data_IF_647507971581
#
_entry.id   IF_647507971581
#
_cell.length_a   1.000
_cell.length_b   1.000
_cell.length_c   1.000
_cell.angle_alpha   90.00
_cell.angle_beta   90.00
_cell.angle_gamma   90.00
#
_symmetry.space_group_name_H-M   'P 1'
#
loop_
_entity.id
_entity.type
_entity.pdbx_description
1 polymer ?
#
# COMPACT_ATOMS: atom_id res chain seq x y z
N UNK A 1 -4.50 -59.69 -20.26
CA UNK A 1 -4.18 -58.34 -20.40
C UNK A 1 -4.80 -57.77 -19.33
N UNK A 2 -4.42 -56.91 -18.41
CA UNK A 2 -4.77 -55.64 -16.92
C UNK A 2 -4.70 -54.50 -17.67
N UNK A 3 -4.74 -53.64 -18.22
CA UNK A 3 -4.40 -51.82 -18.18
C UNK A 3 -5.26 -51.23 -17.44
N UNK A 4 -4.45 -51.03 -16.32
CA UNK A 4 -5.04 -50.07 -15.39
C UNK A 4 -4.05 -48.48 -15.30
N UNK A 5 -4.87 -47.71 -16.13
CA UNK A 5 -4.48 -46.81 -16.10
C UNK A 5 -4.16 -46.16 -14.95
N UNK A 6 -2.88 -45.20 -14.57
CA UNK A 6 -3.11 -44.65 -13.41
C UNK A 6 -3.73 -43.08 -13.14
N UNK A 7 -4.21 -42.45 -12.47
CA UNK A 7 -4.79 -41.49 -12.67
C UNK A 7 -3.79 -40.26 -10.84
N UNK A 8 -3.59 -40.36 -11.56
CA UNK A 8 -2.53 -39.00 -10.49
C UNK A 8 -3.27 -37.65 -10.03
N UNK A 9 -4.11 -37.46 -9.27
CA UNK A 9 -4.84 -36.50 -9.04
C UNK A 9 -3.75 -35.79 -8.39
N UNK A 10 -3.13 -34.65 -9.54
CA UNK A 10 -2.14 -33.36 -9.25
C UNK A 10 -3.63 -32.34 -8.86
N UNK A 11 -2.98 -32.49 -7.30
CA UNK A 11 -4.17 -31.48 -6.29
C UNK A 11 -3.27 -29.95 -6.92
N UNK A 12 -3.40 -29.27 -7.93
CA UNK A 12 -2.63 -27.72 -7.91
C UNK A 12 -3.66 -26.98 -7.51
N UNK A 13 -3.82 -26.76 -6.11
CA UNK A 13 -3.72 -25.32 -5.60
C UNK A 13 -3.23 -24.17 -5.85
N UNK A 14 -3.50 -23.82 -7.15
CA UNK A 14 -3.44 -22.55 -7.40
C UNK A 14 -3.91 -21.34 -6.61
N UNK A 15 -2.67 -21.14 -5.43
CA UNK A 15 -3.54 -20.17 -4.52
C UNK A 15 -3.36 -18.61 -5.42
N UNK A 16 -4.50 -18.22 -5.64
CA UNK A 16 -4.92 -16.84 -6.19
C UNK A 16 -4.70 -15.99 -5.33
N UNK A 17 -3.17 -15.64 -5.16
CA UNK A 17 -2.52 -14.43 -4.53
C UNK A 17 -3.05 -12.73 -4.88
N UNK A 18 -4.85 -12.13 -4.12
CA UNK A 18 -4.69 -10.99 -4.69
C UNK A 18 -3.64 -10.21 -4.49
N UNK A 19 -2.75 -9.60 -4.91
CA UNK A 19 -1.83 -8.83 -5.08
C UNK A 19 -2.78 -6.85 -4.48
N UNK A 20 -1.94 -6.31 -3.28
CA UNK A 20 -2.10 -5.29 -2.56
C UNK A 20 -1.43 -4.47 -3.59
N UNK A 21 -2.60 -3.38 -4.07
CA UNK A 21 -2.10 -2.01 -4.58
C UNK A 21 -2.10 -0.40 -3.57
N UNK A 22 -1.09 -0.07 -3.80
CA UNK A 22 -1.40 1.46 -2.99
C UNK A 22 -1.25 2.55 -4.25
N UNK A 23 -1.76 3.33 -3.69
CA UNK A 23 -2.37 4.49 -4.84
C UNK A 23 -2.06 5.68 -3.86
N UNK A 24 -0.78 6.16 -4.08
CA UNK A 24 -0.21 7.71 -2.96
C UNK A 24 -1.02 8.37 -4.03
N UNK A 25 -1.57 9.61 -2.73
CA UNK A 25 -1.88 10.72 -3.45
C UNK A 25 -1.19 11.90 -2.59
N UNK A 26 -0.36 12.74 -2.56
CA UNK A 26 0.04 13.83 -1.90
C UNK A 26 -0.48 15.12 -2.41
N UNK A 27 -0.54 16.13 -1.47
CA UNK A 27 -0.81 17.09 -1.54
C UNK A 27 0.43 18.22 -2.76
N UNK A 28 -0.09 18.47 -4.34
CA UNK A 28 1.30 18.57 -5.01
C UNK A 28 2.09 19.58 -4.62
N UNK A 29 3.38 19.59 -4.95
CA UNK A 29 4.53 20.01 -4.55
C UNK A 29 5.00 20.49 -3.41
N UNK A 30 4.98 19.50 -2.99
CA UNK A 30 5.44 20.06 -1.15
C UNK A 30 7.35 18.88 -1.22
N UNK A 31 7.05 17.90 -1.83
CA UNK A 31 8.05 16.82 -1.47
C UNK A 31 9.41 17.47 -3.11
N UNK A 32 8.63 18.01 -4.12
CA UNK A 32 9.78 18.38 -5.44
C UNK A 32 11.20 18.97 -4.99
N UNK A 33 11.10 19.81 -3.88
CA UNK A 33 12.31 20.80 -3.55
C UNK A 33 12.70 19.33 -2.02
N UNK A 34 11.67 18.91 -1.49
CA UNK A 34 12.47 18.51 -0.01
C UNK A 34 12.70 16.70 -0.19
N UNK A 35 12.54 16.12 -1.51
CA UNK A 35 12.98 14.70 -2.05
C UNK A 35 13.70 14.86 -2.87
N UNK A 36 14.49 13.99 -2.83
CA UNK A 36 16.21 13.91 -4.17
C UNK A 36 15.85 12.85 -5.19
N UNK A 37 14.57 13.66 -6.48
CA UNK A 37 14.14 13.17 -7.52
C UNK A 37 12.48 13.43 -7.51
N UNK A 38 12.23 14.21 -6.54
CA UNK A 38 11.02 14.99 -6.44
C UNK A 38 9.92 13.89 -6.32
N UNK A 39 8.74 14.28 -6.26
CA UNK A 39 7.50 14.08 -5.59
C UNK A 39 7.36 12.70 -6.44
N UNK A 40 7.39 12.20 -7.78
CA UNK A 40 7.32 11.01 -8.69
C UNK A 40 7.81 9.90 -8.33
N UNK A 41 9.76 10.21 -7.92
CA UNK A 41 10.68 8.89 -7.13
C UNK A 41 10.16 8.82 -5.72
N UNK A 42 9.36 9.92 -5.17
CA UNK A 42 9.20 9.25 -3.46
C UNK A 42 7.85 8.70 -3.92
N UNK A 43 6.77 9.08 -4.92
CA UNK A 43 5.61 7.79 -4.82
C UNK A 43 6.43 6.97 -5.09
N UNK A 44 7.17 6.38 -5.94
CA UNK A 44 7.47 5.03 -6.32
C UNK A 44 8.11 4.11 -5.33
N UNK A 45 9.33 5.33 -4.41
CA UNK A 45 10.30 4.44 -3.74
C UNK A 45 9.07 3.75 -2.33
N UNK A 46 8.02 4.77 -1.90
CA UNK A 46 7.67 4.62 -1.28
C UNK A 46 6.40 3.58 -1.31
N UNK A 47 5.90 3.42 -2.44
CA UNK A 47 4.70 2.86 -2.95
C UNK A 47 5.05 1.34 -3.06
N UNK A 48 5.85 0.93 -3.49
CA UNK A 48 6.75 -0.04 -3.66
C UNK A 48 6.83 -1.17 -1.98
N UNK A 49 7.53 -0.50 -0.91
CA UNK A 49 7.34 -0.48 0.59
C UNK A 49 5.91 -0.78 0.59
N UNK A 50 5.43 -0.01 0.80
CA UNK A 50 3.82 -0.20 1.40
C UNK A 50 2.95 -1.35 1.10
N UNK A 51 3.05 -1.49 -0.37
CA UNK A 51 2.67 -2.54 -0.66
C UNK A 51 2.86 -3.98 -0.17
N UNK A 52 3.91 -4.20 -0.07
CA UNK A 52 4.75 -5.40 0.72
C UNK A 52 4.28 -5.33 1.87
N UNK A 53 3.80 -4.18 2.67
CA UNK A 53 3.25 -4.31 3.93
C UNK A 53 1.37 -4.31 3.63
N UNK A 54 1.15 -3.61 2.98
CA UNK A 54 -0.18 -4.14 2.94
C UNK A 54 -0.37 -5.63 2.29
N UNK A 55 -0.01 -6.39 1.17
CA UNK A 55 0.28 -7.60 1.56
C UNK A 55 0.36 -8.69 2.94
N UNK A 56 1.15 -8.16 3.44
CA UNK A 56 1.23 -8.98 4.45
C UNK A 56 0.09 -8.85 5.39
N UNK A 57 0.08 -7.22 5.78
CA UNK A 57 -1.59 -7.53 6.87
C UNK A 57 -2.94 -7.24 5.72
N UNK A 58 -2.88 -7.72 4.53
CA UNK A 58 -4.00 -7.71 3.86
C UNK A 58 -5.23 -6.62 3.88
N UNK A 59 -4.58 -5.18 4.16
CA UNK A 59 -4.52 -4.04 4.49
C UNK A 59 -5.68 -3.94 2.94
N UNK A 60 -7.10 -3.22 3.12
CA UNK A 60 -7.80 -2.39 2.07
C UNK A 60 -8.59 -1.17 3.08
N UNK A 61 -8.49 0.21 2.17
CA UNK A 61 -9.21 0.92 2.64
C UNK A 61 -7.82 2.44 2.44
N UNK A 62 -8.74 3.10 3.01
CA UNK A 62 -7.81 4.84 2.83
C UNK A 62 -7.42 5.43 4.24
N UNK A 63 -6.24 5.59 4.19
CA UNK A 63 -5.42 6.19 5.59
C UNK A 63 -5.43 7.51 4.69
N UNK A 64 -4.59 8.50 5.82
CA UNK A 64 -4.07 9.53 5.48
C UNK A 64 -2.48 9.18 6.13
N UNK A 65 -1.14 9.89 5.77
CA UNK A 65 0.11 9.08 6.18
C UNK A 65 0.44 10.80 6.71
N UNK A 66 0.66 10.90 8.48
CA UNK A 66 1.05 12.68 8.49
C UNK A 66 2.44 12.41 8.83
N UNK A 67 3.29 13.37 8.76
CA UNK A 67 4.79 13.16 9.35
C UNK A 67 5.40 14.98 9.23
N UNK A 68 6.22 14.93 9.96
CA UNK A 68 7.37 16.45 9.53
C UNK A 68 8.54 15.78 9.27
N UNK A 69 9.18 16.45 7.96
CA UNK A 69 10.55 16.69 7.62
C UNK A 69 11.25 17.64 7.77
N UNK A 70 12.45 17.45 9.03
CA UNK A 70 13.25 18.20 9.38
C UNK A 70 13.98 19.04 8.16
N UNK A 71 15.02 20.25 8.48
CA UNK A 71 15.83 20.89 7.50
C UNK A 71 17.24 20.06 7.43
N UNK A 72 17.53 19.08 8.44
CA UNK A 72 18.55 17.51 7.98
C UNK A 72 18.10 16.60 7.30
N UNK A 73 16.64 16.60 6.69
CA UNK A 73 15.69 15.39 6.07
C UNK A 73 15.59 14.01 7.16
N UNK A 74 15.28 14.69 8.38
CA UNK A 74 15.21 13.69 9.51
C UNK A 74 13.64 13.64 9.56
N UNK A 75 12.95 12.28 9.70
CA UNK A 75 11.86 12.46 9.30
C UNK A 75 10.88 12.40 11.24
N UNK A 76 9.82 13.14 11.38
CA UNK A 76 9.39 13.34 12.88
C UNK A 76 7.63 13.14 12.99
N UNK A 77 7.47 13.04 13.86
CA UNK A 77 5.88 12.87 14.43
C UNK A 77 4.77 12.59 13.39
N UNK A 78 4.86 10.99 13.09
CA UNK A 78 4.51 10.03 11.82
C UNK A 78 3.36 9.76 12.65
N UNK A 79 2.10 10.19 11.86
CA UNK A 79 0.76 9.91 12.43
C UNK A 79 -0.17 9.09 11.19
N UNK A 80 -0.46 7.68 11.28
CA UNK A 80 -1.66 7.57 10.44
C UNK A 80 -2.97 7.55 10.62
N UNK A 81 -3.67 7.47 10.02
CA UNK A 81 -5.19 7.69 10.08
C UNK A 81 -6.02 6.95 9.50
N UNK A 82 -7.54 6.84 9.65
CA UNK A 82 -7.53 6.42 10.99
C UNK A 82 -6.95 5.22 12.11
N UNK A 83 -6.66 5.83 13.50
CA UNK A 83 -6.25 5.58 14.43
C UNK A 83 -6.57 4.04 14.24
N UNK A 84 -5.56 2.68 14.18
CA UNK A 84 -5.90 1.52 14.75
C UNK A 84 -5.59 0.50 16.06
N UNK A 85 -6.58 0.16 16.49
CA UNK A 85 -6.45 -0.63 17.60
C UNK A 85 -4.94 -1.32 17.56
N UNK A 86 -4.87 -1.79 16.85
CA UNK A 86 -4.19 -3.03 16.49
C UNK A 86 -2.78 -1.80 15.79
N UNK A 87 -1.53 -1.65 16.44
CA UNK A 87 -0.15 -0.84 16.03
C UNK A 87 0.52 -1.17 15.08
N UNK A 88 0.70 -2.81 15.42
CA UNK A 88 2.18 -3.67 14.38
C UNK A 88 1.53 -3.25 12.95
N UNK A 89 0.21 -2.76 12.02
CA UNK A 89 0.50 -2.23 10.68
C UNK A 89 1.22 -1.03 10.87
N UNK A 90 0.53 -0.14 12.09
CA UNK A 90 1.36 1.16 11.89
C UNK A 90 2.28 1.47 12.11
N UNK A 91 3.01 0.59 13.14
CA UNK A 91 4.88 0.13 12.78
C UNK A 91 5.45 0.25 11.94
N UNK A 92 4.97 -1.15 10.79
CA UNK A 92 5.03 -1.47 9.66
C UNK A 92 5.09 -0.20 8.32
N UNK A 93 4.56 0.69 8.56
CA UNK A 93 4.26 1.94 7.43
C UNK A 93 5.44 3.21 8.41
N UNK A 94 5.55 2.87 9.23
CA UNK A 94 6.68 3.95 9.95
C UNK A 94 7.65 3.04 9.28
N UNK A 95 8.33 2.16 9.38
CA UNK A 95 9.48 1.62 9.22
C UNK A 95 9.52 2.07 7.62
N UNK A 96 8.21 1.56 6.58
CA UNK A 96 8.42 2.11 5.49
C UNK A 96 9.05 3.37 4.45
N UNK A 97 8.64 4.15 5.25
CA UNK A 97 8.67 5.60 5.56
C UNK A 97 10.25 5.85 5.82
N UNK A 98 10.88 5.06 7.02
CA UNK A 98 12.29 5.49 7.33
C UNK A 98 13.12 4.70 6.58
N UNK A 99 12.90 3.79 5.62
CA UNK A 99 13.76 3.69 4.92
C UNK A 99 13.91 4.24 3.44
N UNK A 100 12.80 5.39 3.53
CA UNK A 100 13.12 6.42 2.15
C UNK A 100 14.06 7.43 2.79
N UNK A 101 14.12 7.77 4.49
CA UNK A 101 14.43 9.20 5.05
C UNK A 101 15.69 9.69 4.01
N UNK A 102 16.58 8.40 3.81
CA UNK A 102 17.91 9.02 3.28
C UNK A 102 17.86 9.69 1.68
N UNK A 103 16.68 9.89 1.19
CA UNK A 103 16.58 10.21 0.15
C UNK A 103 15.92 11.89 0.48
N UNK A 104 15.35 12.31 1.39
CA UNK A 104 14.97 13.56 2.10
C UNK A 104 16.27 14.73 1.96
N UNK A 105 16.21 16.16 1.44
CA UNK A 105 16.61 17.25 0.97
C UNK A 105 16.85 17.80 2.47
N UNK A 106 17.97 18.40 2.96
CA UNK A 106 18.31 18.86 3.73
C UNK A 106 18.41 20.44 3.86
N UNK A 107 16.87 20.62 3.33
CA UNK A 107 17.03 21.93 3.00
C UNK A 107 15.82 23.14 3.65
N UNK A 108 14.69 22.70 4.17
CA UNK A 108 13.47 23.33 5.12
C UNK A 108 12.62 22.12 5.37
N UNK A 109 11.66 22.68 6.43
CA UNK A 109 11.23 22.14 7.27
C UNK A 109 9.65 21.80 6.68
N UNK A 110 9.08 21.03 6.99
CA UNK A 110 8.09 20.16 5.30
C UNK A 110 7.12 19.52 6.60
N UNK A 111 6.40 20.15 6.28
CA UNK A 111 4.91 19.32 6.97
C UNK A 111 4.38 18.50 5.77
N UNK A 112 4.23 17.25 5.74
CA UNK A 112 3.78 16.45 4.59
C UNK A 112 2.48 15.40 4.78
N UNK A 113 1.34 15.35 4.16
CA UNK A 113 0.09 14.52 4.23
C UNK A 113 -0.55 13.94 2.92
N UNK A 114 -0.01 12.85 2.82
CA UNK A 114 -0.19 11.66 1.75
C UNK A 114 -1.67 10.69 2.43
N UNK A 115 -2.50 10.72 1.11
CA UNK A 115 -3.44 9.52 1.08
C UNK A 115 -3.14 8.44 0.53
N UNK A 116 -3.25 7.22 1.22
CA UNK A 116 -2.43 5.67 0.96
C UNK A 116 -3.95 5.21 0.75
N UNK A 117 -4.11 4.53 -0.33
CA UNK A 117 -5.24 3.89 -1.26
C UNK A 117 -4.86 2.51 -1.26
N UNK A 118 -5.12 1.59 -0.37
CA UNK A 118 -4.96 0.12 -0.24
C UNK A 118 -5.95 -0.39 -0.98
N UNK A 119 -5.80 -1.06 -2.11
CA UNK A 119 -7.17 -1.98 -2.89
C UNK A 119 -6.24 -3.15 -3.42
N UNK A 120 -7.30 -4.21 -3.63
CA UNK A 120 -6.61 -5.48 -4.15
C UNK A 120 -7.08 -5.85 -5.41
N UNK A 121 -6.23 -6.39 -6.18
CA UNK A 121 -6.14 -6.14 -7.35
C UNK A 121 -6.65 -7.81 -8.03
N UNK A 122 -8.36 -8.37 -7.89
CA UNK A 122 -8.91 -8.92 -7.83
C UNK A 122 -9.15 -9.05 -9.46
N UNK A 123 -8.06 -10.20 -9.77
CA UNK A 123 -8.19 -10.69 -10.91
C UNK A 123 -9.73 -11.12 -11.47
N UNK A 124 -10.57 -11.28 -11.95
CA UNK A 124 -11.89 -11.81 -12.00
C UNK A 124 -11.85 -12.94 -12.83
N UNK A 125 -11.52 -14.19 -11.89
CA UNK A 125 -10.82 -15.78 -12.34
C UNK A 125 -12.02 -15.80 -12.21
N UNK A 126 -13.57 -16.12 -12.22
CA UNK A 126 -14.47 -16.63 -13.19
C UNK A 126 -15.56 -15.38 -13.15
N UNK A 127 -16.46 -15.28 -13.98
CA UNK A 127 -17.54 -14.31 -14.12
C UNK A 127 -18.47 -14.04 -13.46
N UNK A 128 -18.55 -15.11 -11.94
CA UNK A 128 -19.27 -14.83 -10.81
C UNK A 128 -18.86 -13.55 -9.66
N UNK A 129 -18.63 -12.51 -10.11
CA UNK A 129 -18.63 -10.88 -9.50
C UNK A 129 -19.44 -11.45 -8.56
N UNK A 130 -19.28 -11.47 -7.55
CA UNK A 130 -19.73 -11.65 -5.90
C UNK A 130 -21.06 -11.13 -6.01
N UNK A 131 -21.87 -11.94 -5.12
CA UNK A 131 -23.34 -11.30 -4.85
C UNK A 131 -23.31 -10.67 -3.66
N UNK A 132 -22.80 -9.46 -4.20
CA UNK A 132 -23.28 -7.54 -3.35
C UNK A 132 -24.75 -7.63 -3.93
N UNK A 133 -25.07 -7.14 -2.72
CA UNK A 133 -26.37 -6.79 -3.04
C UNK A 133 -26.59 -5.10 -3.53
N UNK A 134 -26.99 -4.92 -4.66
CA UNK A 134 -26.91 -3.39 -5.12
C UNK A 134 -28.27 -3.01 -4.72
N UNK A 135 -27.33 -2.14 -3.68
CA UNK A 135 -28.20 -1.52 -3.41
C UNK A 135 -28.58 -0.10 -3.77
N UNK A 136 -28.86 0.24 -4.72
CA UNK A 136 -29.17 1.44 -5.66
C UNK A 136 -30.56 1.37 -6.14
N UNK A 137 -31.25 2.02 -4.50
CA UNK A 137 -32.72 2.55 -4.96
C UNK A 137 -32.43 3.58 -5.47
N UNK A 138 -32.75 3.77 -6.36
CA UNK A 138 -33.00 5.10 -7.43
C UNK A 138 -34.15 5.87 -6.81
N UNK A 139 -34.57 7.13 -6.72
CA UNK A 139 -36.08 7.40 -6.69
C UNK A 139 -36.58 7.75 -8.26
#
# INVERSE_FOLDING_TARGET
>A
MKKIISVLAVLAFTHSFSQTFVKIKSDKNVLDSAYKGGQEKFDKDLALSLQQTGNSFQVTGDFVLNFNVSEKGEISDIKLLPELFDKTFEIEVKRDLARVQKNFAKNKEERVSLGLNFSRNIPDQDGRASFAPNTNTSR
#
